data_IF_919562325493
#
_entry.id   IF_919562325493
#
_cell.length_a   1.000
_cell.length_b   1.000
_cell.length_c   1.000
_cell.angle_alpha   90.00
_cell.angle_beta   90.00
_cell.angle_gamma   90.00
#
_symmetry.space_group_name_H-M   'P 1'
#
loop_
_entity.id
_entity.type
_entity.pdbx_description
1 polymer ?
#
# COMPACT_ATOMS: atom_id res chain seq x y z
N UNK A 1 29.86 0.88 -8.18
CA UNK A 1 28.30 0.54 -8.03
C UNK A 1 28.57 -0.81 -8.39
N UNK A 2 27.88 -1.73 -8.18
CA UNK A 2 27.59 -2.89 -8.42
C UNK A 2 26.22 -3.34 -9.03
N UNK A 3 26.05 -4.33 -9.95
CA UNK A 3 25.21 -4.51 -11.01
C UNK A 3 23.92 -5.77 -9.92
N UNK A 4 23.22 -5.12 -10.04
CA UNK A 4 21.74 -6.38 -9.71
C UNK A 4 21.31 -6.66 -11.20
N UNK A 5 21.24 -8.29 -10.72
CA UNK A 5 20.73 -8.88 -11.97
C UNK A 5 19.44 -10.08 -11.63
N UNK A 6 18.73 -9.92 -12.52
CA UNK A 6 17.37 -10.84 -12.25
C UNK A 6 16.60 -11.53 -13.04
N UNK A 7 16.36 -12.50 -13.79
CA UNK A 7 15.37 -12.60 -14.61
C UNK A 7 13.74 -12.46 -14.36
N UNK A 8 13.45 -11.86 -15.37
CA UNK A 8 11.99 -11.88 -15.59
C UNK A 8 11.45 -12.09 -17.05
N UNK A 9 10.26 -12.66 -16.22
CA UNK A 9 9.34 -13.00 -17.76
C UNK A 9 8.89 -11.67 -18.57
N UNK A 10 8.58 -12.04 -19.87
CA UNK A 10 9.14 -10.83 -21.20
C UNK A 10 7.32 -9.90 -20.92
N UNK A 11 6.52 -10.70 -20.46
CA UNK A 11 5.32 -10.00 -20.38
C UNK A 11 5.89 -8.72 -18.90
N UNK A 12 5.80 -9.55 -17.95
CA UNK A 12 6.55 -8.66 -16.46
C UNK A 12 7.45 -7.40 -16.97
N UNK A 13 8.29 -7.64 -17.71
CA UNK A 13 9.97 -6.65 -18.33
C UNK A 13 8.81 -5.96 -19.25
N UNK A 14 8.18 -6.43 -20.13
CA UNK A 14 7.55 -5.70 -20.57
C UNK A 14 6.16 -4.53 -19.84
N UNK A 15 5.63 -4.53 -19.22
CA UNK A 15 5.16 -3.94 -17.89
C UNK A 15 5.63 -3.33 -17.17
N UNK A 16 6.34 -3.11 -16.54
CA UNK A 16 7.92 -2.73 -15.95
C UNK A 16 8.02 -1.33 -16.24
N UNK A 17 8.54 -1.80 -17.96
CA UNK A 17 9.03 -0.75 -18.36
C UNK A 17 7.90 0.51 -18.75
N UNK A 18 7.12 -0.08 -19.26
CA UNK A 18 5.88 1.05 -19.88
C UNK A 18 5.67 1.79 -18.82
N UNK A 19 5.21 0.52 -17.07
CA UNK A 19 5.03 1.67 -16.05
C UNK A 19 6.22 2.44 -15.87
N UNK A 20 7.08 2.52 -15.45
CA UNK A 20 8.35 3.45 -15.75
C UNK A 20 8.64 4.56 -16.21
N UNK A 21 7.68 4.83 -17.77
CA UNK A 21 7.44 5.58 -18.76
C UNK A 21 6.44 6.68 -18.10
N UNK A 22 5.44 5.67 -18.37
CA UNK A 22 3.98 6.44 -17.76
C UNK A 22 4.63 7.31 -16.48
N UNK A 23 5.52 6.77 -15.42
CA UNK A 23 5.69 7.87 -13.88
C UNK A 23 6.92 8.85 -14.22
N UNK A 24 7.77 8.44 -15.76
CA UNK A 24 8.92 9.89 -16.01
C UNK A 24 10.21 9.39 -15.25
N UNK A 25 9.75 7.94 -14.85
CA UNK A 25 11.24 7.34 -14.28
C UNK A 25 12.10 6.36 -15.38
N UNK A 26 13.23 5.66 -15.28
CA UNK A 26 14.17 4.78 -15.76
C UNK A 26 13.86 3.73 -14.44
N UNK A 27 13.97 2.64 -15.46
CA UNK A 27 13.87 1.07 -14.91
C UNK A 27 15.18 1.21 -13.48
N UNK A 28 16.35 1.34 -14.14
CA UNK A 28 17.15 1.81 -12.82
C UNK A 28 16.85 2.65 -12.08
N UNK A 29 16.68 3.75 -11.92
CA UNK A 29 15.86 4.54 -11.00
C UNK A 29 14.98 4.06 -10.26
N UNK A 30 14.02 3.39 -10.73
CA UNK A 30 12.81 2.66 -10.10
C UNK A 30 13.43 1.37 -8.95
N UNK A 31 14.37 0.90 -9.76
CA UNK A 31 15.15 -0.16 -9.01
C UNK A 31 15.70 0.31 -8.03
N UNK A 32 16.48 1.59 -7.61
CA UNK A 32 17.13 2.47 -6.36
C UNK A 32 16.32 2.66 -5.72
N UNK A 33 15.44 3.16 -6.01
CA UNK A 33 14.60 3.60 -4.86
C UNK A 33 13.56 2.41 -4.83
N UNK A 34 13.42 1.44 -4.67
CA UNK A 34 13.46 0.06 -4.09
C UNK A 34 14.06 -0.28 -3.23
N UNK A 35 15.55 -0.57 -3.36
CA UNK A 35 16.39 -1.26 -3.08
C UNK A 35 16.24 0.51 -1.49
N UNK A 36 16.18 1.36 -2.00
CA UNK A 36 16.75 2.56 -1.01
C UNK A 36 15.43 1.65 0.57
N UNK A 37 13.96 1.73 -0.05
CA UNK A 37 13.44 1.82 0.23
C UNK A 37 12.82 0.32 1.43
N UNK A 38 12.89 -0.28 0.39
CA UNK A 38 13.37 -1.78 1.11
C UNK A 38 13.95 -2.06 2.26
N UNK A 39 15.31 -1.20 2.15
CA UNK A 39 16.66 -1.25 3.60
C UNK A 39 16.27 -0.43 4.37
N UNK A 40 15.54 0.71 4.19
CA UNK A 40 15.00 1.69 5.30
C UNK A 40 13.89 0.85 6.18
N UNK A 41 13.16 -0.21 5.57
CA UNK A 41 12.22 -0.31 6.32
C UNK A 41 12.50 -1.74 7.04
N UNK A 42 13.47 -1.91 6.37
CA UNK A 42 14.45 -3.65 6.88
C UNK A 42 13.64 -5.13 6.24
N UNK A 43 12.93 -4.64 5.15
CA UNK A 43 12.15 -5.85 4.55
C UNK A 43 11.12 -4.85 3.40
N UNK A 44 10.06 -5.62 2.58
CA UNK A 44 9.40 -5.17 1.25
C UNK A 44 8.20 -3.84 1.78
N UNK A 45 8.27 -2.92 1.14
CA UNK A 45 8.14 -1.34 1.01
C UNK A 45 6.40 -1.14 1.62
N UNK A 46 6.08 -2.33 0.96
CA UNK A 46 4.54 -3.41 0.71
C UNK A 46 4.15 -4.40 1.72
N UNK A 47 3.04 -4.77 1.51
CA UNK A 47 2.71 -5.96 2.19
C UNK A 47 2.64 -7.09 1.07
N UNK A 48 3.58 -8.04 1.15
CA UNK A 48 3.98 -9.50 -0.07
C UNK A 48 2.50 -10.42 0.11
N UNK A 49 1.71 -10.29 1.37
CA UNK A 49 0.87 -11.20 1.67
C UNK A 49 -0.15 -10.63 0.94
N UNK A 50 -0.28 -9.57 0.67
CA UNK A 50 -1.54 -8.41 -0.04
C UNK A 50 -1.21 -7.61 -0.82
N UNK A 51 -0.97 -7.92 -1.81
CA UNK A 51 -0.26 -6.98 -3.22
C UNK A 51 -1.31 -6.36 -3.49
N UNK A 52 -2.68 -6.47 -3.81
CA UNK A 52 -3.41 -6.00 -4.12
C UNK A 52 -4.74 -5.39 -3.71
N UNK A 53 -5.17 -5.03 -2.38
CA UNK A 53 -5.95 -4.76 -1.31
C UNK A 53 -6.00 -4.39 -0.03
N UNK A 54 -6.95 -4.44 0.45
CA UNK A 54 -7.26 -4.43 1.67
C UNK A 54 -8.37 -6.28 1.82
N UNK A 55 -8.38 -6.55 3.07
CA UNK A 55 -9.34 -7.73 3.64
C UNK A 55 -10.96 -7.68 2.81
N UNK A 56 -11.72 -8.52 2.98
CA UNK A 56 -12.98 -8.46 2.48
C UNK A 56 -13.71 -7.00 3.59
N UNK A 57 -13.37 -7.78 4.96
CA UNK A 57 -14.16 -6.70 6.27
C UNK A 57 -13.20 -5.17 6.40
N UNK A 58 -12.31 -4.99 5.70
CA UNK A 58 -11.66 -3.79 5.88
C UNK A 58 -12.19 -3.19 4.24
N UNK A 59 -12.46 -3.84 3.17
CA UNK A 59 -13.46 -3.24 2.36
C UNK A 59 -14.92 -2.61 2.45
N UNK A 60 -15.28 -3.43 3.41
CA UNK A 60 -17.28 -3.21 3.74
C UNK A 60 -16.92 -2.28 4.77
N UNK A 61 -16.12 -2.16 5.57
CA UNK A 61 -15.79 -1.27 6.74
C UNK A 61 -15.86 0.31 6.15
N UNK A 62 -14.93 0.30 4.84
CA UNK A 62 -14.86 1.41 3.81
C UNK A 62 -15.79 1.76 3.29
N UNK A 63 -16.41 0.83 3.03
CA UNK A 63 -17.93 1.17 2.21
C UNK A 63 -19.07 1.50 2.73
N UNK A 64 -19.38 0.81 4.10
CA UNK A 64 -20.32 1.50 5.47
C UNK A 64 -19.82 2.79 5.94
N UNK A 65 -18.37 3.04 6.08
CA UNK A 65 -17.99 4.56 5.93
C UNK A 65 -18.50 5.40 4.77
N UNK A 66 -18.39 5.58 4.07
CA UNK A 66 -18.67 6.16 2.35
C UNK A 66 -20.45 6.39 2.80
N UNK A 67 -21.17 5.43 3.19
CA UNK A 67 -23.13 5.13 3.28
C UNK A 67 -22.91 6.16 4.38
N UNK A 68 -22.44 6.41 5.73
CA UNK A 68 -22.89 6.87 6.86
C UNK A 68 -22.70 6.04 7.93
N UNK A 69 -22.84 4.30 7.75
CA UNK A 69 -23.35 3.48 8.53
C UNK A 69 -21.94 3.01 9.55
N UNK A 70 -22.07 3.85 9.98
CA UNK A 70 -20.34 4.46 11.03
C UNK A 70 -21.36 4.58 12.38
N UNK A 71 -20.17 4.09 13.46
CA UNK A 71 -20.93 4.67 15.13
C UNK A 71 -20.66 6.03 15.20
N UNK A 72 -21.41 6.55 15.60
CA UNK A 72 -21.63 8.06 16.20
C UNK A 72 -22.67 8.75 15.09
N UNK A 73 -22.36 9.90 14.93
CA UNK A 73 -21.72 11.02 15.57
C UNK A 73 -21.38 11.48 17.08
N UNK A 74 -20.31 11.76 17.07
CA UNK A 74 -19.86 12.13 18.49
C UNK A 74 -19.92 13.78 18.30
N UNK A 75 -20.17 14.41 19.54
CA UNK A 75 -19.73 15.69 19.96
C UNK A 75 -18.53 16.13 20.49
N UNK A 76 -18.06 15.25 21.45
CA UNK A 76 -16.80 15.93 21.84
C UNK A 76 -15.87 14.38 21.30
N UNK A 77 -14.42 14.41 21.43
CA UNK A 77 -13.52 13.12 21.96
C UNK A 77 -13.78 12.50 23.12
N UNK A 78 -14.28 13.05 24.35
CA UNK A 78 -14.78 12.09 25.25
C UNK A 78 -15.73 11.26 25.04
N UNK A 79 -16.53 11.72 24.09
CA UNK A 79 -17.44 10.93 24.38
C UNK A 79 -17.45 9.55 23.19
N UNK A 80 -16.51 9.71 22.35
CA UNK A 80 -16.05 8.95 21.13
C UNK A 80 -15.67 7.95 22.10
N UNK A 81 -14.42 8.37 22.98
CA UNK A 81 -13.08 7.48 23.95
C UNK A 81 -14.41 6.61 24.60
N UNK A 82 -15.64 7.20 25.28
CA UNK A 82 -15.78 6.27 26.37
C UNK A 82 -16.38 5.08 25.45
N UNK A 83 -16.96 5.60 24.37
CA UNK A 83 -17.67 4.65 23.56
C UNK A 83 -16.92 3.50 23.10
N UNK A 84 -15.43 3.74 22.98
CA UNK A 84 -14.68 2.61 22.11
C UNK A 84 -14.19 1.80 23.51
N UNK A 85 -14.67 2.12 24.85
CA UNK A 85 -13.94 1.50 26.07
C UNK A 85 -15.24 0.83 26.61
N UNK A 86 -16.17 1.14 26.68
CA UNK A 86 -17.67 0.02 26.53
C UNK A 86 -17.09 -1.46 25.67
N UNK A 87 -17.11 -2.24 26.51
CA UNK A 87 -16.74 -4.01 25.94
C UNK A 87 -18.08 -4.30 26.53
#
# INVERSE_FOLDING_TARGET
MEPISAKLRADEKATFLRICEDIGTSPSNALRMFVAAFNKRGGFPFDPANPYGFSPETLQAMADAEAGRVYGPFDTVEAMMESLNQD
#
